data_IF_634643195135
#
_entry.id   IF_634643195135
#
_cell.length_a   1.000
_cell.length_b   1.000
_cell.length_c   1.000
_cell.angle_alpha   90.00
_cell.angle_beta   90.00
_cell.angle_gamma   90.00
#
_symmetry.space_group_name_H-M   'P 1'
#
loop_
_entity.id
_entity.type
_entity.pdbx_description
1 polymer ?
#
# COMPACT_ATOMS: atom_id res chain seq x y z
N UNK A 1 -9.87 -7.15 16.84
CA UNK A 1 -11.29 -6.83 17.50
C UNK A 1 -11.07 -5.36 18.07
N UNK A 2 -11.69 -4.25 17.62
CA UNK A 2 -11.02 -2.98 17.96
C UNK A 2 -11.99 -3.12 19.16
N UNK A 3 -11.68 -2.84 20.63
CA UNK A 3 -12.25 -2.26 21.55
C UNK A 3 -12.50 -0.98 22.03
N UNK A 4 -13.51 -0.57 22.90
CA UNK A 4 -13.15 1.00 23.37
C UNK A 4 -12.15 1.50 23.78
N UNK A 5 -11.41 0.51 24.54
CA UNK A 5 -9.92 0.58 25.11
C UNK A 5 -9.01 1.05 23.91
N UNK A 6 -9.43 0.30 22.80
CA UNK A 6 -7.91 -0.17 21.89
C UNK A 6 -8.60 1.60 21.03
N UNK A 7 -9.51 1.64 21.16
CA UNK A 7 -10.01 2.90 19.99
C UNK A 7 -9.96 3.93 20.65
N UNK A 8 -9.83 4.22 21.80
CA UNK A 8 -9.38 5.59 23.11
C UNK A 8 -8.21 5.72 22.70
N UNK A 9 -7.30 4.55 22.81
CA UNK A 9 -5.71 4.41 22.57
C UNK A 9 -5.13 5.02 21.65
N UNK A 10 -6.09 5.42 20.12
CA UNK A 10 -5.84 5.38 18.98
C UNK A 10 -5.26 7.36 19.26
N UNK A 11 -4.22 8.18 18.54
CA UNK A 11 -4.12 9.40 18.44
C UNK A 11 -5.07 10.10 17.91
N UNK A 12 -5.81 11.26 18.79
CA UNK A 12 -7.32 11.74 18.13
C UNK A 12 -6.79 12.90 17.44
N UNK A 13 -5.69 13.30 16.86
CA UNK A 13 -5.36 14.40 16.01
C UNK A 13 -4.49 13.57 15.02
N UNK A 14 -4.39 12.28 14.74
CA UNK A 14 -4.16 11.89 13.23
C UNK A 14 -4.98 12.51 11.98
N UNK A 15 -3.75 12.75 11.04
CA UNK A 15 -4.53 13.13 9.97
C UNK A 15 -4.55 12.25 8.74
N UNK A 16 -3.98 11.25 8.68
CA UNK A 16 -3.90 9.60 7.98
C UNK A 16 -4.10 8.11 8.81
N UNK A 17 -4.97 7.47 8.12
CA UNK A 17 -5.08 6.17 9.08
C UNK A 17 -4.66 4.88 8.02
N UNK A 18 -4.43 3.83 8.16
CA UNK A 18 -4.36 3.19 7.21
C UNK A 18 -4.84 1.62 7.64
N UNK A 19 -5.50 0.79 7.67
CA UNK A 19 -6.21 -0.24 8.03
C UNK A 19 -6.05 -1.87 7.13
N UNK A 20 -6.09 -2.99 7.75
CA UNK A 20 -6.46 -4.27 7.15
C UNK A 20 -7.14 -5.30 7.38
N UNK A 21 -7.92 -6.50 6.78
CA UNK A 21 -8.58 -7.17 7.47
C UNK A 21 -7.76 -8.34 6.55
N UNK A 22 -6.92 -9.31 7.12
CA UNK A 22 -6.52 -10.08 6.60
C UNK A 22 -6.98 -11.78 5.73
N UNK A 23 -7.23 -11.80 4.73
CA UNK A 23 -7.62 -12.94 4.75
C UNK A 23 -6.11 -14.22 3.72
N UNK A 24 -5.89 -14.74 4.54
CA UNK A 24 -4.54 -15.22 4.15
C UNK A 24 -4.76 -16.27 3.30
N UNK A 25 -4.37 -15.74 1.69
CA UNK A 25 -4.05 -16.15 0.57
C UNK A 25 -2.95 -16.82 0.42
N UNK A 26 -1.61 -16.17 0.81
CA UNK A 26 -0.19 -16.31 0.88
C UNK A 26 0.06 -16.26 2.27
N UNK A 27 1.35 -17.08 2.54
CA UNK A 27 1.86 -17.21 4.19
C UNK A 27 1.11 -17.78 5.16
N UNK A 28 2.16 -18.14 6.19
CA UNK A 28 1.19 -18.29 7.24
C UNK A 28 0.13 -17.43 7.90
N UNK A 29 -0.19 -17.56 8.69
CA UNK A 29 -1.39 -17.35 9.31
C UNK A 29 -0.72 -16.67 10.71
N UNK A 30 0.33 -16.09 10.98
CA UNK A 30 1.29 -15.54 12.21
C UNK A 30 1.33 -14.16 12.00
N UNK A 31 1.28 -13.66 13.25
CA UNK A 31 1.01 -11.80 13.62
C UNK A 31 2.06 -11.84 12.83
N UNK A 32 3.13 -12.33 12.27
CA UNK A 32 4.58 -11.67 11.44
C UNK A 32 4.29 -10.92 10.58
N UNK A 33 2.70 -12.54 10.11
CA UNK A 33 2.22 -11.27 8.46
C UNK A 33 1.30 -10.57 8.59
N UNK A 34 0.63 -10.24 9.72
CA UNK A 34 -0.16 -9.06 9.71
C UNK A 34 0.18 -8.02 9.28
N UNK A 35 -1.11 -7.18 8.92
CA UNK A 35 -0.71 -5.76 7.67
C UNK A 35 -1.68 -4.91 8.54
N UNK A 36 -1.54 -3.56 8.16
CA UNK A 36 -0.44 -2.91 7.66
C UNK A 36 0.61 -3.76 8.47
N UNK A 37 1.46 -3.85 6.90
CA UNK A 37 2.82 -4.16 7.53
C UNK A 37 4.26 -2.65 7.61
N UNK A 38 4.56 -2.67 8.94
CA UNK A 38 4.94 -1.39 9.03
C UNK A 38 6.64 -1.52 9.43
N UNK A 39 7.35 -0.90 8.33
CA UNK A 39 8.38 -0.50 8.00
C UNK A 39 9.35 0.46 8.50
N UNK A 40 10.66 0.29 9.14
CA UNK A 40 11.63 1.76 9.62
C UNK A 40 12.48 1.57 8.74
N UNK A 41 13.11 2.71 7.95
CA UNK A 41 14.50 2.76 7.59
C UNK A 41 14.87 4.36 7.62
N UNK A 42 16.03 4.61 7.52
CA UNK A 42 16.59 5.51 7.29
C UNK A 42 15.62 7.01 6.63
N UNK A 43 15.24 7.03 5.88
CA UNK A 43 14.37 8.22 5.25
C UNK A 43 13.27 8.31 5.80
N UNK A 44 12.41 7.45 6.96
CA UNK A 44 11.15 6.88 7.30
C UNK A 44 11.12 5.96 8.42
N UNK A 45 9.43 5.63 8.31
CA UNK A 45 8.40 4.93 8.46
C UNK A 45 7.90 5.08 7.46
N UNK A 46 7.07 3.84 7.32
CA UNK A 46 6.23 3.52 6.31
C UNK A 46 5.51 2.08 6.53
N UNK A 47 3.93 2.57 6.34
CA UNK A 47 2.70 1.33 6.04
C UNK A 47 2.72 0.82 4.90
N UNK A 48 2.56 -0.34 4.83
CA UNK A 48 2.17 -1.12 3.09
C UNK A 48 0.75 -1.80 3.59
N UNK A 49 -0.27 -2.10 3.19
CA UNK A 49 -1.34 -2.93 2.49
C UNK A 49 -1.19 -3.20 1.72
N UNK A 50 -1.18 -4.52 1.47
CA UNK A 50 -1.26 -5.22 0.17
C UNK A 50 -2.13 -6.42 -0.06
N UNK A 51 -3.39 -6.59 -1.19
CA UNK A 51 -4.24 -6.91 -1.29
C UNK A 51 -4.38 -7.80 -2.72
N UNK A 52 -3.68 -8.94 -2.94
CA UNK A 52 -3.23 -9.65 -3.63
C UNK A 52 -2.26 -10.83 -3.50
N UNK A 53 -1.69 -11.02 -4.57
CA UNK A 53 -0.50 -12.71 -4.59
C UNK A 53 0.04 -12.41 -5.86
N UNK A 54 1.77 -12.21 -5.31
CA UNK A 54 2.76 -11.79 -6.08
C UNK A 54 3.34 -13.11 -7.20
N UNK A 55 2.98 -13.50 -8.29
CA UNK A 55 4.24 -15.04 -8.90
C UNK A 55 4.92 -14.84 -8.51
N UNK A 56 6.07 -14.01 -8.91
CA UNK A 56 7.79 -14.21 -8.65
C UNK A 56 8.47 -13.48 -7.54
N UNK A 57 7.16 -13.48 -6.42
CA UNK A 57 7.56 -13.34 -4.70
C UNK A 57 8.81 -14.57 -4.15
N UNK A 58 8.66 -15.30 -5.09
CA UNK A 58 9.95 -16.68 -4.35
C UNK A 58 11.33 -16.28 -4.95
N UNK A 59 11.35 -15.50 -6.34
CA UNK A 59 12.47 -15.69 -6.33
C UNK A 59 12.58 -14.13 -6.44
N UNK A 60 11.84 -12.98 -6.09
CA UNK A 60 12.34 -11.55 -5.84
C UNK A 60 12.83 -12.14 -4.12
N UNK A 61 12.23 -12.98 -3.32
CA UNK A 61 13.28 -13.07 -1.97
C UNK A 61 14.30 -13.76 -1.54
N UNK A 62 14.37 -14.71 -2.67
CA UNK A 62 15.67 -15.17 -3.18
C UNK A 62 16.77 -14.10 -3.06
N UNK A 63 16.50 -13.39 -3.98
CA UNK A 63 17.51 -12.69 -4.27
C UNK A 63 17.75 -11.45 -3.31
N UNK A 64 16.59 -11.13 -2.11
CA UNK A 64 16.94 -9.94 -1.80
C UNK A 64 17.40 -10.71 -0.23
N UNK A 65 17.38 -12.25 -0.11
CA UNK A 65 18.18 -13.20 1.00
C UNK A 65 19.62 -12.76 0.62
N UNK A 66 19.73 -13.34 -0.53
CA UNK A 66 21.50 -13.13 -1.14
C UNK A 66 21.99 -11.74 -0.65
N UNK A 67 21.18 -10.84 -0.88
CA UNK A 67 21.65 -9.21 -0.61
C UNK A 67 21.91 -9.01 1.11
N UNK A 68 21.37 -10.23 1.58
CA UNK A 68 21.54 -10.05 3.49
C UNK A 68 20.19 -9.23 3.64
N UNK A 69 18.95 -9.47 3.08
CA UNK A 69 17.90 -9.03 3.52
C UNK A 69 17.34 -10.17 4.73
N UNK A 70 16.81 -9.78 5.80
CA UNK A 70 16.33 -10.88 6.83
C UNK A 70 14.81 -10.88 7.10
N UNK A 71 14.27 -11.86 6.46
CA UNK A 71 12.69 -12.03 7.01
C UNK A 71 12.45 -12.48 7.97
N UNK A 72 10.84 -11.68 8.48
CA UNK A 72 10.81 -12.39 9.73
C UNK A 72 9.12 -13.27 9.73
N UNK A 73 8.32 -12.98 8.27
CA UNK A 73 7.37 -13.81 7.30
C UNK A 73 7.44 -14.43 6.28
N UNK A 74 6.47 -15.01 5.91
CA UNK A 74 6.32 -15.09 4.87
C UNK A 74 5.52 -15.04 3.40
N UNK A 75 4.74 -13.74 3.98
CA UNK A 75 4.18 -13.26 3.25
C UNK A 75 4.90 -12.31 2.18
N UNK A 76 4.10 -12.35 0.46
CA UNK A 76 5.03 -11.64 -0.50
C UNK A 76 4.84 -9.96 0.08
N UNK A 77 3.86 -9.47 0.90
CA UNK A 77 4.12 -8.15 1.53
C UNK A 77 5.12 -7.59 1.89
N UNK A 78 6.17 -8.23 2.82
CA UNK A 78 7.11 -8.25 3.29
C UNK A 78 8.28 -7.94 1.92
N UNK A 79 8.44 -9.01 0.85
CA UNK A 79 8.81 -8.96 0.13
C UNK A 79 8.79 -7.30 -0.73
N UNK A 80 7.70 -6.56 -0.75
CA UNK A 80 7.59 -5.91 -1.44
C UNK A 80 7.36 -4.68 -1.05
N UNK A 81 7.53 -4.67 0.60
CA UNK A 81 8.37 -3.92 1.34
C UNK A 81 9.71 -3.81 1.76
N UNK A 82 10.53 -4.54 1.38
CA UNK A 82 11.85 -4.56 1.13
C UNK A 82 12.66 -3.85 -0.45
N UNK A 83 11.84 -4.38 -1.13
CA UNK A 83 11.70 -3.66 -2.47
C UNK A 83 11.91 -2.33 -2.59
N UNK A 84 10.52 -2.04 -2.24
CA UNK A 84 10.15 -0.45 -1.85
C UNK A 84 11.30 0.49 -1.18
N UNK A 85 11.56 -0.28 0.21
CA UNK A 85 12.80 0.24 0.56
C UNK A 85 13.89 0.16 0.31
N UNK A 86 14.44 -0.45 -0.64
CA UNK A 86 15.46 -0.41 -1.23
C UNK A 86 15.66 0.56 -2.57
N UNK A 87 13.77 0.60 -3.35
CA UNK A 87 14.12 1.58 -4.28
C UNK A 87 13.77 3.07 -3.55
N UNK A 88 13.51 3.02 -2.79
CA UNK A 88 13.46 4.07 -1.97
C UNK A 88 14.96 4.97 -1.72
N UNK A 89 15.67 4.32 -1.28
CA UNK A 89 16.77 4.99 -0.90
C UNK A 89 17.72 5.49 -2.31
N UNK A 90 17.58 4.87 -3.11
CA UNK A 90 18.20 5.50 -4.74
C UNK A 90 17.27 6.55 -5.72
N UNK A 91 15.66 6.58 -4.76
CA UNK A 91 14.98 7.72 -5.85
C UNK A 91 14.30 8.95 -4.53
N UNK A 92 14.51 9.88 -5.43
CA UNK A 92 14.44 11.25 -5.33
C UNK A 92 13.03 11.21 -4.27
N UNK A 93 12.02 10.55 -4.93
CA UNK A 93 10.62 10.49 -3.96
C UNK A 93 10.53 9.16 -3.57
N UNK A 94 9.38 9.14 -3.01
CA UNK A 94 8.26 8.06 -2.77
C UNK A 94 7.66 7.25 -3.76
N UNK A 95 7.31 7.99 -4.98
CA UNK A 95 6.31 8.12 -5.72
C UNK A 95 7.39 7.43 -7.05
N UNK A 96 8.49 7.52 -7.11
CA UNK A 96 9.37 7.04 -8.12
C UNK A 96 10.09 5.97 -7.47
N UNK A 97 9.88 5.31 -6.14
CA UNK A 97 10.51 4.33 -5.61
C UNK A 97 9.33 3.34 -5.71
N UNK A 98 7.97 3.85 -5.77
CA UNK A 98 6.62 2.84 -5.50
C UNK A 98 6.70 2.41 -7.19
N UNK A 99 6.85 3.30 -8.07
CA UNK A 99 6.77 3.08 -9.58
C UNK A 99 7.92 1.93 -10.26
N UNK A 100 9.12 2.30 -9.27
CA UNK A 100 10.41 1.31 -9.91
C UNK A 100 10.33 -0.10 -9.23
N UNK A 101 9.10 -0.25 -7.82
CA UNK A 101 8.80 -1.38 -7.22
C UNK A 101 7.82 -2.04 -8.09
N UNK A 102 6.67 -1.43 -8.53
CA UNK A 102 5.79 -2.03 -9.60
C UNK A 102 6.28 -2.56 -10.89
N UNK A 103 7.56 -1.95 -11.35
CA UNK A 103 8.64 -2.47 -12.41
C UNK A 103 8.99 -4.38 -12.22
N UNK A 104 9.24 -4.69 -10.64
CA UNK A 104 9.84 -5.11 -10.40
C UNK A 104 8.90 -6.54 -10.30
N UNK A 105 7.74 -6.21 -9.38
CA UNK A 105 6.80 -7.23 -8.92
C UNK A 105 5.90 -7.47 -9.90
N UNK A 106 5.39 -9.11 -10.10
CA UNK A 106 4.72 -9.82 -11.04
C UNK A 106 3.62 -10.13 -10.26
N UNK A 107 2.17 -10.31 -10.57
CA UNK A 107 1.15 -10.90 -9.99
C UNK A 107 -0.21 -9.95 -10.33
N UNK A 108 -1.07 -10.04 -9.37
CA UNK A 108 -2.34 -9.43 -8.96
C UNK A 108 -2.03 -8.36 -7.88
N UNK A 109 -2.07 -7.34 -7.40
CA UNK A 109 -2.42 -6.44 -6.38
C UNK A 109 -3.20 -5.09 -6.07
N UNK A 110 -3.64 -4.64 -5.54
CA UNK A 110 -3.57 -3.15 -5.25
C UNK A 110 -2.90 -3.42 -3.33
N UNK A 111 -2.30 -2.13 -3.63
CA UNK A 111 -1.36 -1.30 -2.57
C UNK A 111 -1.91 -0.49 -2.15
N UNK A 112 -1.70 0.21 -0.66
CA UNK A 112 -2.01 1.02 0.24
C UNK A 112 -0.87 1.32 0.92
N UNK A 113 0.02 2.53 0.75
CA UNK A 113 1.30 2.62 1.75
C UNK A 113 0.81 4.33 2.37
N UNK A 114 1.30 4.14 3.53
CA UNK A 114 1.21 5.30 4.22
C UNK A 114 2.62 5.67 4.71
N UNK A 115 3.19 6.67 4.52
CA UNK A 115 4.56 7.41 5.11
C UNK A 115 3.72 8.63 5.97
N UNK A 116 4.96 9.12 6.21
CA UNK A 116 4.46 10.46 7.56
C UNK A 116 3.74 11.27 6.77
N UNK A 117 3.97 11.56 5.45
CA UNK A 117 3.20 12.73 4.84
C UNK A 117 1.77 12.74 3.19
N UNK A 118 2.39 11.33 3.16
CA UNK A 118 1.35 10.90 1.96
C UNK A 118 0.41 9.32 2.17
N UNK A 119 -0.56 9.04 1.53
CA UNK A 119 -1.17 8.43 1.44
C UNK A 119 -1.01 7.96 -0.27
N UNK A 120 -0.38 6.65 -0.27
CA UNK A 120 -0.59 6.27 -1.84
C UNK A 120 -1.28 4.58 -2.04
N UNK A 121 -2.05 5.15 -3.10
CA UNK A 121 -2.93 3.93 -3.80
C UNK A 121 -2.07 3.76 -5.11
N UNK A 122 -1.89 2.17 -5.19
CA UNK A 122 -1.41 1.48 -6.82
C UNK A 122 -1.98 0.62 -7.20
N UNK A 123 -2.55 0.07 -8.21
CA UNK A 123 -3.00 -0.67 -8.78
C UNK A 123 -1.87 -1.76 -9.66
N UNK A 124 -2.11 -2.90 -9.42
CA UNK A 124 -1.54 -3.76 -11.05
C UNK A 124 -1.87 -3.25 -12.35
N UNK A 125 -0.74 -3.53 -13.64
CA UNK A 125 -0.97 -2.99 -14.55
C UNK A 125 -1.82 -3.95 -15.36
N UNK A 126 -2.75 -4.85 -14.47
CA UNK A 126 -3.78 -5.58 -15.54
C UNK A 126 -5.31 -5.19 -14.89
N UNK A 127 -4.70 -4.59 -13.74
CA UNK A 127 -6.17 -4.10 -12.63
C UNK A 127 -6.71 -5.08 -12.25
N UNK A 128 -6.43 -6.65 -12.06
CA UNK A 128 -7.25 -7.58 -11.17
C UNK A 128 -7.65 -7.51 -9.85
N UNK A 129 -6.56 -6.42 -9.23
CA UNK A 129 -7.49 -6.32 -7.70
C UNK A 129 -7.89 -5.01 -7.62
N UNK A 130 -9.32 -4.87 -7.39
CA UNK A 130 -10.24 -3.64 -7.07
C UNK A 130 -9.36 -2.62 -6.20
N UNK A 131 -9.64 -1.29 -6.58
CA UNK A 131 -9.02 -0.47 -5.58
C UNK A 131 -9.55 1.21 -5.98
N UNK A 132 -10.49 1.59 -5.08
CA UNK A 132 -11.03 2.72 -5.36
C UNK A 132 -11.06 4.09 -4.38
N UNK A 133 -11.19 5.08 -5.09
CA UNK A 133 -11.56 6.55 -4.46
C UNK A 133 -12.19 7.14 -4.18
N UNK A 134 -12.70 8.09 -3.16
CA UNK A 134 -13.74 8.38 -2.56
C UNK A 134 -13.05 9.77 -1.87
N UNK A 135 -14.02 10.22 -1.78
CA UNK A 135 -13.46 12.28 -1.18
C UNK A 135 -14.72 11.89 0.23
N UNK A 136 -13.24 12.02 1.02
CA UNK A 136 -14.36 12.45 2.32
C UNK A 136 -15.65 13.87 2.51
N UNK A 137 -16.43 13.47 3.23
CA UNK A 137 -17.28 14.61 3.53
C UNK A 137 -16.75 15.85 3.72
N UNK A 138 -17.71 16.93 3.06
CA UNK A 138 -16.94 18.78 2.97
C UNK A 138 -15.61 18.43 2.29
N UNK A 139 -15.14 17.75 1.06
CA UNK A 139 -13.95 17.63 0.85
C UNK A 139 -12.87 17.73 1.91
N UNK A 140 -13.06 16.80 3.06
CA UNK A 140 -12.16 17.32 4.19
C UNK A 140 -10.57 16.23 4.27
N UNK A 141 -10.83 15.56 2.82
CA UNK A 141 -9.65 14.38 2.72
C UNK A 141 -9.85 13.13 1.07
N UNK A 142 -9.02 12.39 1.20
CA UNK A 142 -9.34 11.12 0.26
C UNK A 142 -9.26 10.10 0.99
N UNK A 143 -9.97 9.24 0.58
CA UNK A 143 -9.99 7.42 1.20
C UNK A 143 -9.76 6.28 -0.03
N UNK A 144 -8.93 5.67 0.24
CA UNK A 144 -8.56 4.48 -0.56
C UNK A 144 -9.05 3.04 -0.37
N UNK A 145 -10.19 2.66 -0.91
CA UNK A 145 -10.66 1.25 -0.43
C UNK A 145 -10.40 0.25 -1.55
N UNK A 146 -10.39 -0.65 -1.19
CA UNK A 146 -10.52 -2.19 -2.01
C UNK A 146 -11.93 -2.42 -2.54
N UNK A 147 -12.88 -2.06 -1.80
CA UNK A 147 -14.50 -2.17 -2.36
C UNK A 147 -15.45 -0.42 -1.79
N UNK A 148 -16.17 -0.41 -2.83
CA UNK A 148 -17.06 1.03 -2.47
C UNK A 148 -17.97 1.42 -1.04
N UNK A 149 -18.16 -0.33 -1.09
CA UNK A 149 -18.86 -0.56 0.22
C UNK A 149 -18.33 0.09 1.51
N UNK A 150 -16.84 0.50 1.48
CA UNK A 150 -15.65 0.43 2.86
C UNK A 150 -15.71 2.32 2.71
N UNK A 151 -16.23 2.75 1.57
CA UNK A 151 -16.27 4.13 1.45
C UNK A 151 -17.44 4.43 1.88
N UNK A 152 -18.82 4.15 1.15
CA UNK A 152 -20.09 4.68 2.46
C UNK A 152 -19.97 4.07 4.09
N UNK A 153 -19.61 3.09 4.15
CA UNK A 153 -19.29 2.94 5.65
C UNK A 153 -18.61 4.56 6.47
N UNK A 154 -17.74 4.48 5.79
CA UNK A 154 -16.73 6.36 6.14
C UNK A 154 -17.29 7.49 5.68
N UNK A 155 -18.95 7.54 5.13
CA UNK A 155 -19.48 8.52 4.39
C UNK A 155 -18.77 9.17 3.28
N UNK A 156 -17.74 8.87 3.15
CA UNK A 156 -17.00 9.30 1.66
C UNK A 156 -17.76 8.96 0.46
N UNK A 157 -18.03 9.48 -0.47
CA UNK A 157 -18.45 9.64 -1.85
C UNK A 157 -17.77 9.20 -2.84
N UNK A 158 -17.96 7.95 -3.30
CA UNK A 158 -17.11 7.52 -4.23
C UNK A 158 -17.34 8.65 -5.66
N UNK A 159 -15.54 8.49 -6.03
CA UNK A 159 -15.03 9.41 -7.43
C UNK A 159 -15.45 8.59 -8.49
N UNK A 160 -14.13 7.39 -8.60
CA UNK A 160 -13.55 6.02 -9.39
C UNK A 160 -12.67 5.23 -9.01
N UNK A 161 -12.75 4.43 -9.61
CA UNK A 161 -11.26 3.19 -9.58
C UNK A 161 -10.14 4.30 -9.88
N UNK A 162 -9.13 3.69 -9.19
CA UNK A 162 -7.70 3.22 -9.58
C UNK A 162 -7.41 2.58 -10.52
N UNK A 163 -7.03 3.54 -11.72
CA UNK A 163 -6.85 2.59 -12.92
C UNK A 163 -5.81 1.91 -13.45
N UNK A 164 -5.77 1.12 -13.87
CA UNK A 164 -4.69 -0.37 -14.47
C UNK A 164 -3.15 0.21 -14.41
N UNK A 165 -1.82 0.22 -13.62
CA UNK A 165 -0.67 0.50 -13.43
C UNK A 165 -0.75 1.88 -12.85
N UNK A 166 -2.10 2.59 -11.86
CA UNK A 166 -1.87 3.67 -11.90
C UNK A 166 -1.71 4.19 -10.30
N UNK A 167 -0.73 4.93 -10.25
CA UNK A 167 -0.53 5.20 -8.91
C UNK A 167 -1.31 6.57 -8.52
N UNK A 168 -1.86 6.93 -7.26
CA UNK A 168 -2.27 7.95 -6.97
C UNK A 168 -2.16 8.22 -5.28
N UNK A 169 -1.51 9.74 -5.24
CA UNK A 169 -1.03 9.98 -4.21
C UNK A 169 -1.87 11.23 -3.65
N UNK A 170 -2.07 10.95 -2.14
CA UNK A 170 -2.81 12.35 -1.69
C UNK A 170 -1.89 12.22 -0.72
N UNK A 171 -1.88 13.88 -0.25
CA UNK A 171 -1.26 14.56 1.09
C UNK A 171 -2.31 15.43 1.47
N UNK A 172 -1.30 15.92 2.28
CA UNK A 172 -2.52 16.94 3.14
C UNK A 172 -3.17 18.03 2.63
N UNK A 173 -2.85 18.16 1.46
CA UNK A 173 -2.69 19.53 0.24
C UNK A 173 -3.83 19.25 -0.65
N UNK A 174 -3.14 18.09 -1.68
CA UNK A 174 -3.78 17.32 -2.76
C UNK A 174 -3.77 16.21 -3.04
N UNK A 175 -4.61 16.26 -4.25
CA UNK A 175 -4.72 14.25 -4.48
C UNK A 175 -3.56 14.45 -5.98
N UNK A 176 -2.59 13.92 -6.41
CA UNK A 176 -1.78 13.70 -7.24
C UNK A 176 -2.03 12.59 -8.13
N UNK A 177 -2.10 12.28 -9.31
CA UNK A 177 -2.10 11.26 -10.33
C UNK A 177 -1.01 11.42 -10.86
N UNK A 178 -0.01 9.71 -10.79
CA UNK A 178 0.92 9.81 -11.62
C UNK A 178 0.46 8.25 -12.26
N UNK A 179 0.43 8.91 -13.56
CA UNK A 179 0.23 7.46 -14.56
C UNK A 179 1.73 7.12 -15.05
N UNK A 180 2.41 5.98 -14.73
CA UNK A 180 3.82 5.58 -15.38
C UNK A 180 2.52 4.05 -15.67
N UNK A 181 2.29 3.96 -16.89
CA UNK A 181 2.07 3.02 -17.54
C UNK A 181 3.20 2.83 -18.51
N UNK A 182 4.48 1.47 -17.97
CA UNK A 182 4.68 1.27 -18.73
C UNK A 182 4.73 0.66 -20.12
N UNK A 183 3.46 1.14 -20.62
CA UNK A 183 2.86 0.31 -21.82
C UNK A 183 2.58 1.14 -22.98
N UNK A 184 3.11 2.51 -22.60
CA UNK A 184 3.24 3.45 -23.76
C UNK A 184 4.13 4.34 -23.64
N UNK A 185 4.67 3.16 -23.74
CA UNK A 185 6.78 4.10 -24.37
C UNK A 185 6.97 2.78 -25.13
#
# INVERSE_FOLDING_TARGET
>A
VFTPRVLADLPQDAKMATGHVRYATSGQRTRANAQPMVLHHCKGAMAICHNGNLTNAPQLRHKLEMNGSIFHGTSDTEVIGYLLTQNRLISPDIETAVCRTMEQIVGAYSLVIMTHTKLIAARDPNGFRPLCIGQLPDGSGWAFASESCALDAVGARFVRDVLPGEIVVADYTCLLYTSPSPRDA
#
